data_IF_589773755092
#
_entry.id   IF_589773755092
#
_cell.length_a   1.000
_cell.length_b   1.000
_cell.length_c   1.000
_cell.angle_alpha   90.00
_cell.angle_beta   90.00
_cell.angle_gamma   90.00
#
_symmetry.space_group_name_H-M   'P 1'
#
loop_
_entity.id
_entity.type
_entity.pdbx_description
1 polymer ?
#
# COMPACT_ATOMS: atom_id res chain seq x y z
N UNK A 1 29.60 31.46 -30.81
CA UNK A 1 29.00 29.81 -30.61
C UNK A 1 27.91 29.79 -30.49
N UNK A 2 27.02 29.52 -32.07
CA UNK A 2 25.41 29.54 -32.44
C UNK A 2 24.90 28.70 -32.76
N UNK A 3 25.77 27.04 -32.93
CA UNK A 3 24.84 25.73 -34.04
C UNK A 3 25.42 25.37 -32.85
N UNK A 4 24.76 24.64 -31.52
CA UNK A 4 24.81 23.11 -30.89
C UNK A 4 22.87 23.25 -30.50
N UNK A 5 22.03 23.85 -31.58
CA UNK A 5 20.92 23.58 -30.52
C UNK A 5 20.11 22.56 -32.05
N UNK A 6 19.86 21.29 -31.97
CA UNK A 6 19.04 20.87 -33.25
C UNK A 6 18.47 19.21 -32.42
N UNK A 7 19.43 18.69 -31.86
CA UNK A 7 19.59 17.08 -31.44
C UNK A 7 19.19 16.01 -30.21
N UNK A 8 17.99 15.75 -29.87
CA UNK A 8 18.31 14.51 -28.85
C UNK A 8 19.15 14.08 -29.02
N UNK A 9 19.24 13.22 -30.35
CA UNK A 9 19.72 11.63 -30.53
C UNK A 9 21.12 12.23 -30.26
N UNK A 10 21.93 13.34 -29.98
CA UNK A 10 23.47 14.03 -29.84
C UNK A 10 23.36 13.12 -28.24
N UNK A 11 22.28 13.22 -27.52
CA UNK A 11 22.92 13.54 -25.83
C UNK A 11 23.13 11.26 -25.91
N UNK A 12 22.35 10.79 -26.29
CA UNK A 12 22.48 9.34 -26.80
C UNK A 12 23.86 9.12 -27.22
N UNK A 13 23.99 9.44 -27.90
CA UNK A 13 25.43 9.21 -29.38
C UNK A 13 26.07 9.52 -28.67
N UNK A 14 26.58 10.50 -27.90
CA UNK A 14 27.73 11.08 -26.82
C UNK A 14 27.38 10.32 -25.76
N UNK A 15 26.59 9.53 -25.02
CA UNK A 15 26.77 8.50 -24.50
C UNK A 15 27.46 7.09 -24.96
N UNK A 16 27.10 6.85 -25.81
CA UNK A 16 27.14 6.13 -26.85
C UNK A 16 28.85 6.05 -27.80
N UNK A 17 28.85 7.09 -27.88
CA UNK A 17 30.43 7.91 -28.81
C UNK A 17 31.95 7.93 -27.64
N UNK A 18 31.82 7.89 -26.26
CA UNK A 18 32.71 7.74 -25.52
C UNK A 18 32.66 6.13 -24.67
N UNK A 19 33.21 5.32 -25.47
CA UNK A 19 33.63 4.17 -25.53
C UNK A 19 33.22 3.78 -24.06
N UNK A 20 31.89 3.13 -23.93
CA UNK A 20 31.30 2.27 -22.97
C UNK A 20 31.34 0.99 -24.02
N UNK A 21 32.82 0.58 -23.99
CA UNK A 21 33.24 -0.89 -24.31
C UNK A 21 31.80 -1.76 -24.72
N UNK A 22 31.61 -2.31 -25.80
CA UNK A 22 30.50 -3.03 -26.23
C UNK A 22 30.11 -4.52 -25.19
N UNK A 23 31.27 -4.82 -24.33
CA UNK A 23 30.97 -5.35 -22.83
C UNK A 23 30.12 -4.26 -21.98
N UNK A 24 30.12 -3.54 -21.37
CA UNK A 24 29.32 -2.95 -20.70
C UNK A 24 28.05 -2.70 -21.11
N UNK A 25 27.80 -2.01 -22.25
CA UNK A 25 26.43 -2.27 -23.05
C UNK A 25 25.73 -3.46 -22.87
N UNK A 26 26.00 -4.27 -22.85
CA UNK A 26 25.70 -6.11 -22.68
C UNK A 26 24.81 -5.96 -21.23
N UNK A 27 26.11 -5.66 -20.39
CA UNK A 27 25.81 -5.95 -19.05
C UNK A 27 24.83 -4.64 -18.47
N UNK A 28 24.84 -3.65 -18.36
CA UNK A 28 23.39 -3.03 -18.50
C UNK A 28 22.08 -3.19 -19.41
N UNK A 29 22.34 -3.97 -20.16
CA UNK A 29 21.16 -4.35 -20.79
C UNK A 29 20.83 -5.78 -20.36
N UNK A 30 21.62 -6.09 -19.70
CA UNK A 30 21.41 -7.51 -19.13
C UNK A 30 20.51 -7.61 -17.60
N UNK A 31 21.42 -6.72 -16.65
CA UNK A 31 20.92 -6.40 -15.53
C UNK A 31 19.56 -5.95 -15.42
N UNK A 32 18.69 -5.19 -16.52
CA UNK A 32 17.22 -4.61 -16.88
C UNK A 32 16.56 -5.42 -16.90
N UNK A 33 16.70 -6.90 -17.68
CA UNK A 33 15.72 -7.80 -17.73
C UNK A 33 15.90 -8.59 -16.71
N UNK A 34 17.15 -8.80 -16.04
CA UNK A 34 17.42 -9.86 -14.63
C UNK A 34 16.67 -8.86 -13.80
N UNK A 35 17.10 -7.16 -13.03
CA UNK A 35 16.18 -6.81 -12.23
C UNK A 35 14.61 -7.07 -12.63
N UNK A 36 14.06 -6.95 -13.94
CA UNK A 36 12.42 -7.29 -13.96
C UNK A 36 11.90 -8.90 -13.69
N UNK A 37 13.03 -9.59 -13.75
CA UNK A 37 12.73 -11.24 -13.82
C UNK A 37 13.20 -11.74 -12.24
N UNK A 38 13.51 -10.82 -11.64
CA UNK A 38 13.69 -11.39 -10.00
C UNK A 38 12.32 -11.29 -9.59
N UNK A 39 10.51 -10.19 -9.92
CA UNK A 39 9.40 -10.82 -9.56
C UNK A 39 9.13 -12.24 -9.85
N UNK A 40 9.90 -12.73 -10.84
CA UNK A 40 9.30 -14.00 -11.69
C UNK A 40 10.03 -15.32 -11.10
N UNK A 41 11.67 -14.94 -10.75
CA UNK A 41 12.24 -16.11 -10.42
C UNK A 41 11.91 -16.50 -8.42
N UNK A 42 10.94 -16.08 -8.10
CA UNK A 42 9.97 -16.38 -7.13
C UNK A 42 9.68 -17.75 -6.76
N UNK A 43 10.31 -19.15 -7.39
CA UNK A 43 9.94 -20.36 -6.77
C UNK A 43 10.50 -20.51 -5.54
N UNK A 44 10.81 -20.19 -4.72
CA UNK A 44 11.35 -21.05 -3.22
C UNK A 44 11.53 -20.66 -2.13
N UNK A 45 11.70 -19.02 -1.98
CA UNK A 45 12.30 -17.98 -1.35
C UNK A 45 11.23 -16.76 -0.54
N UNK A 46 9.73 -17.20 -1.32
CA UNK A 46 8.82 -16.52 -0.67
C UNK A 46 8.52 -16.78 0.38
N UNK A 47 7.67 -16.16 1.18
CA UNK A 47 7.25 -16.25 2.63
C UNK A 47 6.02 -17.30 2.14
N UNK A 48 5.49 -18.37 3.11
CA UNK A 48 4.51 -18.84 3.20
C UNK A 48 3.18 -18.29 3.22
N UNK A 49 2.71 -18.56 2.03
CA UNK A 49 1.54 -17.83 1.97
C UNK A 49 0.58 -17.76 2.82
N UNK A 50 0.34 -16.47 3.75
CA UNK A 50 -0.97 -16.83 5.21
C UNK A 50 -1.69 -16.00 4.19
N UNK A 51 -3.16 -16.57 4.75
CA UNK A 51 -4.29 -15.79 4.04
C UNK A 51 -5.35 -15.62 5.59
N UNK A 52 -5.70 -14.74 5.75
CA UNK A 52 -6.32 -14.10 6.77
C UNK A 52 -8.06 -14.25 6.62
N UNK A 53 -8.44 -15.06 7.46
CA UNK A 53 -9.95 -14.88 7.74
C UNK A 53 -10.84 -14.07 8.66
N UNK A 54 -11.34 -13.20 8.64
CA UNK A 54 -11.92 -12.48 9.70
C UNK A 54 -13.36 -12.87 9.92
N UNK A 55 -13.49 -13.07 11.08
CA UNK A 55 -14.94 -13.62 11.00
C UNK A 55 -15.84 -12.53 11.84
N UNK A 56 -16.95 -12.24 10.88
CA UNK A 56 -17.86 -11.67 11.19
C UNK A 56 -19.76 -12.34 11.71
N UNK A 57 -19.79 -12.72 12.87
CA UNK A 57 -20.93 -13.54 13.14
C UNK A 57 -22.17 -12.58 13.14
N UNK A 58 -23.10 -13.18 12.43
CA UNK A 58 -24.54 -12.80 12.10
C UNK A 58 -25.53 -13.57 12.58
N UNK A 59 -24.91 -14.46 13.84
CA UNK A 59 -26.09 -15.81 14.36
C UNK A 59 -26.90 -14.82 14.94
N UNK A 60 -28.07 -15.32 15.23
CA UNK A 60 -28.92 -15.32 16.42
C UNK A 60 -28.68 -15.96 17.49
N UNK A 61 -27.99 -17.02 17.46
CA UNK A 61 -27.55 -17.09 19.10
C UNK A 61 -25.92 -17.15 18.80
N UNK A 62 -24.94 -16.77 20.38
CA UNK A 62 -23.35 -16.74 20.56
C UNK A 62 -23.09 -18.17 19.84
N UNK A 63 -22.14 -18.44 19.16
CA UNK A 63 -21.76 -20.00 18.90
C UNK A 63 -20.03 -19.92 18.99
N UNK A 64 -19.33 -20.79 19.54
CA UNK A 64 -18.37 -20.98 20.05
C UNK A 64 -17.40 -22.15 18.70
N UNK A 65 -16.24 -21.88 18.52
CA UNK A 65 -15.36 -22.41 17.42
C UNK A 65 -14.66 -24.04 17.78
N UNK A 66 -15.77 -25.01 17.80
CA UNK A 66 -15.01 -25.75 18.21
C UNK A 66 -13.90 -26.81 17.48
N UNK A 67 -13.66 -26.49 15.98
CA UNK A 67 -12.99 -27.74 14.69
C UNK A 67 -12.74 -26.64 13.70
N UNK A 68 -11.87 -26.29 12.83
CA UNK A 68 -11.43 -25.65 11.58
C UNK A 68 -11.26 -26.60 10.41
N UNK A 69 -11.68 -26.29 9.42
CA UNK A 69 -10.79 -27.23 7.99
C UNK A 69 -11.00 -26.24 6.91
N UNK A 70 -9.96 -26.36 6.08
CA UNK A 70 -9.58 -25.54 4.63
C UNK A 70 -9.85 -26.86 4.03
N UNK A 71 -10.35 -26.67 2.60
CA UNK A 71 -10.74 -27.40 1.79
C UNK A 71 -10.23 -27.05 0.22
N UNK A 72 -9.48 -27.40 -0.47
CA UNK A 72 -9.14 -27.60 -1.85
C UNK A 72 -10.10 -28.36 -2.96
N UNK A 73 -10.37 -27.34 -3.73
CA UNK A 73 -11.31 -28.14 -5.20
C UNK A 73 -10.83 -27.71 -6.26
N UNK A 74 -10.65 -28.79 -6.81
CA UNK A 74 -10.56 -28.17 -8.58
C UNK A 74 -11.39 -28.09 -9.44
N UNK A 75 -12.71 -27.45 -9.02
CA UNK A 75 -13.86 -26.29 -9.66
C UNK A 75 -14.44 -25.70 -8.83
N UNK A 76 -15.28 -24.66 -9.48
CA UNK A 76 -16.32 -23.82 -8.76
C UNK A 76 -17.35 -24.49 -8.15
N UNK A 77 -17.73 -25.23 -7.79
CA UNK A 77 -19.02 -26.04 -7.64
C UNK A 77 -18.21 -27.16 -6.52
N UNK A 78 -17.01 -27.21 -6.52
CA UNK A 78 -16.03 -27.94 -5.30
C UNK A 78 -16.64 -29.80 -5.19
N UNK A 79 -16.82 -29.84 -6.54
CA UNK A 79 -17.57 -31.33 -6.26
C UNK A 79 -16.23 -32.35 -5.97
N UNK A 80 -14.78 -32.19 -6.29
CA UNK A 80 -14.13 -33.25 -6.22
C UNK A 80 -13.21 -32.51 -5.19
N UNK A 81 -13.26 -32.61 -3.96
CA UNK A 81 -12.86 -32.22 -2.59
C UNK A 81 -11.27 -32.93 -2.27
N UNK A 82 -10.21 -32.15 -2.79
CA UNK A 82 -8.92 -32.36 -1.96
C UNK A 82 -8.60 -32.24 -0.63
N UNK A 83 -8.83 -33.12 0.41
CA UNK A 83 -8.25 -32.47 1.39
C UNK A 83 -6.75 -32.89 1.54
N UNK A 84 -6.61 -31.30 2.05
CA UNK A 84 -5.42 -31.27 2.25
C UNK A 84 -4.65 -31.86 3.82
N UNK A 85 -4.04 -32.45 3.13
CA UNK A 85 -3.03 -33.41 4.02
C UNK A 85 -2.88 -32.53 5.63
N UNK A 86 -2.31 -32.92 6.87
CA UNK A 86 -2.55 -32.35 7.97
C UNK A 86 -1.36 -31.30 8.04
N UNK A 87 -0.66 -31.02 7.37
CA UNK A 87 0.36 -29.95 6.94
C UNK A 87 -0.37 -28.65 6.96
N UNK A 88 -1.85 -28.70 6.54
CA UNK A 88 -2.01 -26.76 5.74
C UNK A 88 -3.20 -26.92 6.71
N UNK A 89 -2.65 -27.17 7.91
CA UNK A 89 -4.05 -26.68 9.37
C UNK A 89 -4.56 -25.33 9.02
N UNK A 90 -5.73 -24.74 9.36
CA UNK A 90 -5.99 -23.23 9.22
C UNK A 90 -6.34 -23.37 11.11
N UNK A 91 -6.52 -21.98 11.65
CA UNK A 91 -5.57 -21.93 12.56
C UNK A 91 -7.00 -20.95 12.92
N UNK A 92 -8.29 -21.50 13.96
CA UNK A 92 -8.96 -20.40 14.13
C UNK A 92 -8.71 -19.81 15.90
N UNK A 93 -8.96 -18.63 16.24
CA UNK A 93 -9.41 -18.13 17.36
C UNK A 93 -10.99 -17.77 17.36
N UNK A 94 -11.66 -17.12 17.94
CA UNK A 94 -13.02 -16.71 18.00
C UNK A 94 -13.33 -15.90 17.43
N UNK A 95 -12.47 -14.66 16.82
CA UNK A 95 -12.82 -13.52 15.68
C UNK A 95 -12.15 -13.52 14.30
N UNK A 96 -11.25 -14.53 14.15
CA UNK A 96 -10.09 -14.50 13.06
C UNK A 96 -9.39 -16.12 12.49
N UNK A 97 -9.41 -16.38 11.37
CA UNK A 97 -8.96 -17.51 11.36
C UNK A 97 -7.44 -17.42 11.02
N UNK A 98 -6.47 -18.11 10.53
CA UNK A 98 -5.25 -18.35 9.74
C UNK A 98 -5.00 -19.31 9.03
N UNK A 99 -4.87 -19.30 7.41
CA UNK A 99 -4.46 -20.73 7.10
C UNK A 99 -3.26 -20.05 6.10
N UNK A 100 -2.16 -20.93 6.40
CA UNK A 100 -1.67 -21.53 5.18
C UNK A 100 -2.05 -21.89 4.45
N UNK A 101 -2.31 -20.37 3.13
CA UNK A 101 -2.83 -21.75 1.72
C UNK A 101 -1.80 -21.41 0.61
N UNK A 102 -1.85 -22.44 -0.53
CA UNK A 102 -0.75 -22.39 -1.82
C UNK A 102 -1.90 -21.57 -2.58
N UNK A 103 -1.31 -20.84 -3.45
CA UNK A 103 -2.12 -19.76 -4.59
C UNK A 103 -2.82 -20.40 -5.66
N UNK A 104 -3.83 -20.41 -6.05
CA UNK A 104 -4.27 -21.31 -7.43
C UNK A 104 -5.79 -22.58 -6.44
N UNK A 105 -6.21 -22.10 -7.48
CA UNK A 105 -7.73 -23.18 -6.94
C UNK A 105 -8.69 -22.63 -6.28
N UNK A 106 -9.61 -23.42 -5.93
CA UNK A 106 -10.76 -23.38 -5.54
C UNK A 106 -10.85 -23.95 -4.05
N UNK A 107 -11.39 -22.79 -3.39
CA UNK A 107 -11.25 -23.57 -1.69
C UNK A 107 -12.67 -23.34 -0.71
N UNK A 108 -12.87 -23.60 -0.14
CA UNK A 108 -13.80 -24.00 0.99
C UNK A 108 -13.65 -24.01 2.17
N UNK A 109 -14.18 -23.23 3.45
CA UNK A 109 -13.64 -22.96 4.73
C UNK A 109 -15.12 -23.79 5.12
N UNK A 110 -14.83 -24.60 6.19
CA UNK A 110 -15.45 -25.33 7.27
C UNK A 110 -15.21 -25.55 8.42
N UNK A 111 -16.39 -24.92 9.37
CA UNK A 111 -15.96 -24.72 10.52
C UNK A 111 -17.17 -25.28 11.40
N UNK A 112 -16.79 -26.07 12.43
CA UNK A 112 -17.65 -26.55 13.65
C UNK A 112 -17.84 -25.97 14.51
N UNK A 113 -18.86 -25.46 14.29
CA UNK A 113 -19.33 -24.82 15.93
C UNK A 113 -20.28 -25.43 16.99
N UNK A 114 -20.13 -24.91 18.82
CA UNK A 114 -20.79 -25.78 18.99
C UNK A 114 -21.93 -25.92 18.99
N UNK A 115 -22.69 -25.33 17.90
CA UNK A 115 -24.42 -26.02 17.29
C UNK A 115 -24.24 -26.67 16.10
N UNK A 116 -23.54 -26.52 15.28
CA UNK A 116 -23.42 -27.23 13.97
C UNK A 116 -22.18 -27.01 13.59
N UNK A 117 -22.01 -27.89 11.98
CA UNK A 117 -21.26 -27.20 10.58
C UNK A 117 -21.55 -26.34 10.16
N UNK A 118 -20.68 -25.77 9.80
CA UNK A 118 -21.13 -24.63 8.37
C UNK A 118 -20.03 -24.34 7.41
N UNK A 119 -20.34 -24.52 6.12
CA UNK A 119 -19.90 -24.31 5.34
C UNK A 119 -19.74 -22.45 4.54
N UNK A 120 -18.26 -22.19 3.58
CA UNK A 120 -18.50 -21.21 3.18
C UNK A 120 -19.19 -21.36 1.49
N UNK A 121 -19.13 -20.74 0.94
CA UNK A 121 -18.97 -20.69 -0.79
C UNK A 121 -18.19 -21.30 -0.74
N UNK A 122 -17.47 -21.27 -2.71
CA UNK A 122 -15.92 -21.74 -2.94
C UNK A 122 -15.75 -19.94 -3.48
N UNK A 123 -14.34 -20.30 -3.05
CA UNK A 123 -13.61 -18.86 -3.63
C UNK A 123 -12.51 -19.47 -3.75
N UNK A 124 -11.36 -18.00 -4.75
CA UNK A 124 -10.46 -18.02 -4.79
C UNK A 124 -9.67 -17.05 -4.26
N UNK A 125 -8.44 -17.65 -3.57
CA UNK A 125 -7.43 -17.09 -2.93
C UNK A 125 -6.40 -16.40 -4.51
N UNK A 126 -6.56 -15.25 -4.80
CA UNK A 126 -6.05 -14.72 -5.54
C UNK A 126 -4.98 -14.24 -5.54
N UNK A 127 -4.55 -13.80 -4.60
CA UNK A 127 -2.99 -13.74 -3.97
C UNK A 127 -2.50 -13.69 -2.64
N UNK A 128 -1.14 -14.06 -2.42
CA UNK A 128 -0.43 -13.87 -1.24
C UNK A 128 -1.04 -12.90 0.14
N UNK A 129 -1.29 -13.29 1.00
CA UNK A 129 -1.47 -12.48 2.03
C UNK A 129 -3.29 -11.77 1.69
N UNK A 130 -3.93 -12.69 0.84
CA UNK A 130 -5.26 -12.35 1.04
C UNK A 130 -5.54 -11.97 2.12
N UNK A 131 -6.64 -11.30 2.46
CA UNK A 131 -7.71 -11.03 3.47
C UNK A 131 -9.31 -11.62 3.31
N UNK A 132 -10.30 -12.31 4.21
CA UNK A 132 -11.08 -12.51 3.72
C UNK A 132 -12.16 -11.94 4.63
N UNK A 133 -13.27 -11.54 4.07
CA UNK A 133 -14.30 -11.34 5.14
C UNK A 133 -14.70 -12.36 5.62
N UNK A 134 -15.55 -13.01 6.73
CA UNK A 134 -16.16 -14.65 6.69
C UNK A 134 -17.26 -14.21 7.83
N UNK A 135 -18.73 -13.67 6.49
CA UNK A 135 -19.74 -13.71 7.37
C UNK A 135 -20.21 -15.50 8.02
N UNK A 136 -20.66 -15.09 9.66
CA UNK A 136 -20.79 -16.30 10.37
C UNK A 136 -22.38 -16.18 10.20
N UNK A 137 -22.93 -16.71 9.39
CA UNK A 137 -24.90 -16.55 9.13
C UNK A 137 -25.61 -18.04 10.37
N UNK A 138 -26.32 -18.04 10.81
CA UNK A 138 -26.93 -18.78 11.18
C UNK A 138 -27.41 -20.21 10.52
N UNK A 139 -26.99 -20.60 8.78
CA UNK A 139 -26.93 -21.73 8.43
C UNK A 139 -25.73 -21.93 7.89
N UNK A 140 -25.02 -21.03 7.22
CA UNK A 140 -24.24 -21.00 6.29
C UNK A 140 -22.56 -20.03 6.65
N UNK A 141 -21.24 -20.24 6.00
CA UNK A 141 -20.46 -19.14 6.05
C UNK A 141 -20.26 -18.19 4.40
N UNK A 142 -20.41 -16.98 3.98
CA UNK A 142 -20.43 -16.36 3.23
C UNK A 142 -18.67 -15.60 3.30
N UNK A 143 -17.93 -15.61 2.13
CA UNK A 143 -16.46 -15.59 2.38
C UNK A 143 -16.20 -14.25 1.51
N UNK A 144 -16.14 -13.21 1.43
CA UNK A 144 -16.03 -11.90 0.64
C UNK A 144 -14.40 -11.67 0.71
N UNK A 145 -13.99 -11.33 -0.51
CA UNK A 145 -12.42 -10.96 -0.79
C UNK A 145 -12.60 -9.77 -0.82
N UNK A 146 -12.14 -8.81 0.25
CA UNK A 146 -11.48 -7.87 0.66
C UNK A 146 -9.99 -7.31 0.67
N UNK A 147 -9.44 -7.96 -0.11
CA UNK A 147 -8.10 -7.99 -0.80
C UNK A 147 -7.70 -7.14 -2.00
N UNK A 148 -7.92 -5.81 -0.99
CA UNK A 148 -7.53 -4.18 -1.58
C UNK A 148 -5.69 -4.70 -1.94
N UNK A 149 -5.78 -4.82 -3.69
CA UNK A 149 -4.63 -4.99 -4.30
C UNK A 149 -3.17 -4.17 -4.21
N UNK A 150 -2.13 -4.64 -3.26
CA UNK A 150 -1.15 -4.10 -2.81
C UNK A 150 -0.82 -2.85 -3.33
N UNK A 151 -0.52 -2.91 -4.66
CA UNK A 151 -0.60 -1.93 -5.60
C UNK A 151 -1.59 -0.30 -6.00
N UNK A 152 -2.33 -0.88 -5.06
CA UNK A 152 -3.48 0.41 -5.13
C UNK A 152 -3.32 1.14 -3.86
N UNK A 153 -2.62 0.34 -2.90
CA UNK A 153 -2.35 1.23 -2.15
C UNK A 153 -1.67 2.59 -2.50
N UNK A 154 -2.60 3.88 -2.39
CA UNK A 154 -2.49 5.14 -2.61
C UNK A 154 -1.22 5.55 -2.15
N UNK A 155 -0.40 5.30 -1.00
CA UNK A 155 0.70 5.85 -0.19
C UNK A 155 1.48 5.08 -1.14
N UNK A 156 2.12 4.18 -1.84
CA UNK A 156 3.28 3.64 -2.45
C UNK A 156 3.51 4.87 -3.20
N UNK A 157 2.79 4.98 -4.43
CA UNK A 157 3.31 6.38 -5.47
C UNK A 157 3.95 7.53 -4.95
N UNK A 158 2.70 7.70 -3.99
CA UNK A 158 3.53 8.98 -2.90
C UNK A 158 4.79 8.88 -2.14
N UNK A 159 5.25 7.47 -1.17
CA UNK A 159 6.39 7.18 -0.81
C UNK A 159 7.50 7.24 -1.84
N UNK A 160 7.30 6.56 -2.95
CA UNK A 160 8.34 6.37 -3.67
C UNK A 160 8.85 7.57 -4.38
N UNK A 161 8.02 8.50 -4.52
CA UNK A 161 8.30 10.19 -5.28
C UNK A 161 9.00 10.88 -3.76
N UNK A 162 8.62 10.61 -3.42
CA UNK A 162 9.07 11.23 -1.98
C UNK A 162 10.86 10.51 -1.49
N UNK A 163 10.82 9.64 -1.86
CA UNK A 163 12.10 8.97 -1.35
C UNK A 163 12.93 9.45 -2.45
N UNK A 164 12.50 9.12 -3.94
CA UNK A 164 13.29 9.48 -4.83
C UNK A 164 13.79 11.46 -5.23
N UNK A 165 12.74 12.27 -4.30
CA UNK A 165 12.86 13.57 -4.09
C UNK A 165 14.23 13.99 -3.01
N UNK A 166 13.98 12.82 -1.88
CA UNK A 166 15.03 13.01 -0.60
C UNK A 166 16.16 12.48 -1.61
N UNK A 167 16.93 11.05 -2.00
CA UNK A 167 17.67 10.95 -2.71
C UNK A 167 18.65 11.87 -3.68
N UNK A 168 17.85 12.24 -4.73
CA UNK A 168 18.12 13.13 -5.47
C UNK A 168 18.93 14.38 -4.99
N UNK A 169 18.11 14.90 -3.94
CA UNK A 169 18.45 16.30 -3.58
C UNK A 169 19.87 15.81 -2.86
N UNK A 170 20.32 14.91 -2.04
CA UNK A 170 21.24 14.27 -1.43
C UNK A 170 22.60 14.16 -2.67
N UNK A 171 22.02 13.43 -3.47
CA UNK A 171 22.94 13.65 -4.81
C UNK A 171 23.65 14.55 -5.11
N UNK A 172 22.73 15.81 -5.30
CA UNK A 172 23.04 16.96 -5.80
C UNK A 172 23.93 17.81 -4.92
N UNK A 173 23.81 17.26 -3.41
CA UNK A 173 24.45 18.18 -2.19
C UNK A 173 26.01 18.01 -2.33
N UNK A 174 25.97 16.11 -2.93
CA UNK A 174 27.11 15.37 -2.77
C UNK A 174 27.93 15.88 -3.81
N UNK A 175 27.44 15.94 -4.56
CA UNK A 175 28.20 16.44 -6.75
C UNK A 175 28.70 18.23 -6.02
N UNK A 176 28.06 18.80 -5.35
CA UNK A 176 28.12 19.95 -5.09
C UNK A 176 28.82 20.55 -4.53
N UNK A 177 29.18 20.15 -3.23
CA UNK A 177 30.29 19.92 -2.21
C UNK A 177 31.55 19.50 -2.87
N UNK A 178 31.70 17.67 -3.99
CA UNK A 178 32.61 17.71 -4.03
C UNK A 178 33.32 17.60 -5.49
N UNK A 179 32.51 18.93 -6.04
CA UNK A 179 32.80 19.27 -7.46
C UNK A 179 32.75 17.62 -8.49
N UNK A 180 31.73 16.82 -8.68
CA UNK A 180 31.69 15.78 -9.41
C UNK A 180 30.85 15.75 -10.45
N UNK A 181 30.90 14.88 -11.47
CA UNK A 181 30.30 15.08 -12.42
C UNK A 181 28.65 14.41 -11.96
N UNK A 182 27.52 15.03 -12.90
CA UNK A 182 26.41 15.21 -12.97
C UNK A 182 25.86 13.41 -12.92
N UNK A 183 26.72 12.46 -13.76
CA UNK A 183 26.57 11.54 -13.94
C UNK A 183 26.33 10.58 -12.63
N UNK A 184 26.65 11.24 -11.40
CA UNK A 184 25.85 10.26 -10.50
C UNK A 184 24.44 10.79 -9.97
N UNK A 185 23.92 11.93 -10.09
CA UNK A 185 22.23 12.33 -10.20
C UNK A 185 21.39 11.12 -10.97
N UNK A 186 22.03 10.87 -11.95
CA UNK A 186 21.51 9.63 -13.20
C UNK A 186 22.01 8.39 -12.66
N UNK A 187 22.77 7.63 -11.92
CA UNK A 187 22.80 6.68 -11.92
C UNK A 187 22.09 6.31 -9.74
N UNK A 188 21.97 7.46 -9.21
CA UNK A 188 21.28 7.44 -8.19
C UNK A 188 19.51 7.17 -8.40
N UNK A 189 19.37 7.64 -9.49
CA UNK A 189 17.85 7.72 -9.84
C UNK A 189 17.87 5.94 -10.69
N UNK A 190 18.46 5.71 -11.49
CA UNK A 190 18.41 4.46 -12.21
C UNK A 190 18.35 3.18 -11.20
N UNK A 191 19.50 3.58 -9.77
CA UNK A 191 19.57 2.49 -9.02
C UNK A 191 18.07 2.46 -8.13
N UNK A 192 17.70 3.76 -7.58
CA UNK A 192 16.27 4.08 -7.06
C UNK A 192 14.95 3.44 -7.64
N UNK A 193 14.86 3.49 -8.88
CA UNK A 193 13.45 3.08 -10.11
C UNK A 193 14.05 1.55 -9.85
N UNK A 194 14.95 0.77 -9.28
CA UNK A 194 14.96 -0.93 -9.48
C UNK A 194 14.64 -0.98 -8.47
N UNK A 195 15.48 -0.40 -7.11
CA UNK A 195 15.60 -0.98 -6.04
C UNK A 195 14.45 -0.36 -4.85
N UNK A 196 13.61 0.07 -5.36
CA UNK A 196 12.48 0.74 -4.43
C UNK A 196 11.40 -0.07 -4.52
N UNK A 197 10.83 -0.33 -6.04
CA UNK A 197 10.28 -1.58 -6.33
C UNK A 197 10.40 -3.09 -5.53
N UNK A 198 12.10 -3.16 -5.52
CA UNK A 198 12.34 -4.26 -5.23
C UNK A 198 12.01 -4.56 -4.20
N UNK A 199 12.54 -3.47 -3.37
CA UNK A 199 12.09 -3.77 -1.57
C UNK A 199 10.54 -3.46 -1.20
N UNK A 200 9.61 -3.08 -1.81
CA UNK A 200 8.37 -2.57 -1.68
C UNK A 200 7.98 -3.97 -1.70
N UNK A 201 8.11 -4.79 -2.82
CA UNK A 201 7.99 -6.45 -3.42
C UNK A 201 7.99 -7.29 -1.93
N UNK A 202 9.49 -6.96 -1.61
CA UNK A 202 9.70 -7.86 -0.89
C UNK A 202 9.23 -7.38 1.19
N UNK A 203 9.26 -6.49 0.93
CA UNK A 203 8.14 -5.89 2.27
C UNK A 203 6.70 -6.35 2.50
N UNK A 204 5.99 -6.73 1.11
CA UNK A 204 4.53 -7.33 1.08
C UNK A 204 4.56 -8.46 1.46
N UNK A 205 5.42 -9.26 1.81
CA UNK A 205 6.13 -10.46 2.38
C UNK A 205 5.91 -10.71 4.00
N UNK A 206 6.43 -9.41 4.18
CA UNK A 206 6.61 -9.22 5.92
C UNK A 206 7.60 -8.18 6.21
N UNK A 207 7.22 -7.55 7.14
CA UNK A 207 8.14 -6.31 7.76
C UNK A 207 9.37 -7.00 8.63
N UNK A 208 9.73 -8.13 8.97
CA UNK A 208 10.21 -8.78 10.25
C UNK A 208 11.76 -8.74 9.68
N UNK A 209 11.81 -8.95 8.11
CA UNK A 209 13.21 -8.62 7.81
C UNK A 209 13.70 -7.30 7.26
N UNK A 210 12.87 -6.13 7.76
CA UNK A 210 13.02 -4.26 7.04
C UNK A 210 14.16 -4.24 7.28
N UNK A 211 15.68 -4.44 8.15
CA UNK A 211 16.32 -4.15 8.39
C UNK A 211 17.78 -4.80 7.41
N UNK A 212 17.32 -5.87 7.41
CA UNK A 212 17.95 -6.90 6.62
C UNK A 212 18.15 -6.48 5.15
N UNK A 213 16.88 -6.25 4.78
CA UNK A 213 16.35 -5.89 3.60
C UNK A 213 17.28 -3.92 2.97
N UNK A 214 16.89 -3.31 3.68
CA UNK A 214 17.52 -2.15 3.88
C UNK A 214 18.86 -2.31 3.60
N UNK A 215 19.63 -3.08 4.28
CA UNK A 215 20.70 -3.02 4.79
C UNK A 215 21.17 -3.90 2.62
N UNK A 216 21.06 -4.90 2.53
CA UNK A 216 20.89 -5.66 0.76
C UNK A 216 20.72 -4.05 0.02
N UNK A 217 19.53 -3.23 0.03
CA UNK A 217 19.23 -2.02 -1.13
C UNK A 217 20.71 -1.35 -0.54
N UNK A 218 21.05 -0.60 0.18
CA UNK A 218 22.49 0.02 0.25
C UNK A 218 23.39 -0.31 -0.27
N UNK A 219 23.52 -1.95 -0.41
CA UNK A 219 25.01 -2.13 -0.54
C UNK A 219 24.21 -2.55 -2.46
N UNK A 220 23.43 -2.82 -2.66
CA UNK A 220 22.59 -2.87 -4.39
C UNK A 220 22.99 -1.71 -4.89
N UNK A 221 22.85 -0.87 -3.90
CA UNK A 221 22.36 1.10 -4.91
C UNK A 221 24.01 1.26 -4.83
N UNK A 222 24.51 1.45 -4.19
CA UNK A 222 26.19 1.36 -3.84
C UNK A 222 26.81 0.88 -5.04
N UNK A 223 26.58 -0.60 -5.54
CA UNK A 223 27.60 -1.27 -6.28
C UNK A 223 26.52 -0.44 -7.79
N UNK A 224 25.83 -0.46 -7.58
CA UNK A 224 25.24 0.09 -9.15
C UNK A 224 25.46 1.39 -9.41
N UNK A 225 25.58 2.43 -7.95
CA UNK A 225 26.39 3.55 -8.49
C UNK A 225 27.30 3.38 -8.74
N UNK A 226 28.98 2.68 -8.17
CA UNK A 226 29.54 2.34 -8.38
C UNK A 226 29.93 1.88 -9.88
N UNK A 227 28.80 1.08 -10.28
CA UNK A 227 29.61 0.40 -11.86
C UNK A 227 29.54 1.74 -13.24
N UNK A 228 28.62 2.54 -12.47
CA UNK A 228 28.38 3.71 -13.59
C UNK A 228 29.60 5.14 -13.49
N UNK A 229 30.07 4.98 -11.88
CA UNK A 229 31.27 5.78 -11.34
C UNK A 229 32.68 5.87 -11.29
N UNK A 230 32.85 4.03 -11.70
CA UNK A 230 33.76 3.77 -10.58
C UNK A 230 35.13 4.22 -11.51
N UNK A 231 35.37 5.31 -12.77
CA UNK A 231 36.26 5.81 -13.01
C UNK A 231 36.63 7.33 -12.91
N UNK A 232 35.17 8.00 -11.87
CA UNK A 232 35.52 9.34 -11.77
C UNK A 232 35.34 9.31 -10.08
N UNK A 233 34.74 8.54 -9.28
CA UNK A 233 34.73 9.05 -7.87
C UNK A 233 35.10 7.12 -7.57
N UNK A 234 36.11 7.63 -6.49
CA UNK A 234 36.54 5.93 -5.05
C UNK A 234 35.33 5.30 -4.65
N UNK A 235 35.37 4.09 -4.52
CA UNK A 235 34.27 3.37 -3.84
C UNK A 235 34.01 3.39 -2.55
N UNK A 236 34.82 4.26 -1.71
CA UNK A 236 34.61 4.68 -0.48
C UNK A 236 33.29 5.76 -0.14
N UNK A 237 33.75 6.71 -1.39
CA UNK A 237 32.79 8.04 -1.52
C UNK A 237 31.63 7.16 -1.78
N UNK A 238 31.25 6.42 -2.68
CA UNK A 238 29.82 6.22 -3.33
C UNK A 238 29.21 5.24 -2.04
N UNK A 239 30.09 4.38 -1.54
CA UNK A 239 29.25 3.65 -0.34
C UNK A 239 28.72 4.55 0.64
N UNK A 240 29.42 6.04 1.02
CA UNK A 240 28.91 6.51 1.95
C UNK A 240 27.99 7.28 0.99
N UNK A 241 28.19 7.65 0.00
CA UNK A 241 26.84 8.20 -0.54
C UNK A 241 25.81 7.10 -0.48
N UNK A 242 26.14 6.39 -0.68
CA UNK A 242 24.55 5.04 -0.60
C UNK A 242 24.32 4.82 0.40
N UNK A 243 25.21 4.54 1.82
CA UNK A 243 24.36 4.68 2.81
C UNK A 243 24.20 5.65 3.80
N UNK A 244 24.22 7.73 3.27
CA UNK A 244 23.12 8.42 3.24
C UNK A 244 22.17 8.44 2.98
N UNK A 245 22.05 8.38 1.16
CA UNK A 245 20.78 8.43 1.11
C UNK A 245 19.78 7.49 1.60
N UNK A 246 20.40 5.94 1.54
CA UNK A 246 19.29 4.76 2.36
C UNK A 246 18.80 5.73 3.36
N UNK A 247 19.78 5.66 4.45
CA UNK A 247 19.67 6.08 5.55
C UNK A 247 18.31 7.56 6.12
N UNK A 248 18.90 8.53 5.16
CA UNK A 248 18.25 9.52 4.88
C UNK A 248 16.39 9.19 5.10
N UNK A 249 16.54 8.29 3.31
CA UNK A 249 15.28 8.05 2.96
C UNK A 249 14.53 6.82 3.83
N UNK A 250 15.35 6.04 4.67
CA UNK A 250 14.24 5.17 5.74
C UNK A 250 14.17 6.24 6.74
N UNK A 251 14.45 7.18 7.74
CA UNK A 251 14.73 8.14 8.53
C UNK A 251 13.04 9.04 7.70
N UNK A 252 13.35 9.48 6.54
CA UNK A 252 11.99 10.42 6.03
C UNK A 252 10.72 9.59 6.31
N UNK A 253 10.61 7.98 5.62
CA UNK A 253 9.74 7.36 4.95
C UNK A 253 9.11 7.24 6.21
N UNK A 254 9.92 6.59 7.63
CA UNK A 254 9.49 6.17 9.04
C UNK A 254 8.79 7.57 9.76
N UNK A 255 9.36 9.09 9.19
CA UNK A 255 8.84 10.20 9.65
C UNK A 255 7.01 10.20 8.95
N UNK A 256 7.34 10.02 8.23
CA UNK A 256 6.14 10.29 7.32
C UNK A 256 5.32 9.43 7.44
N UNK A 257 5.48 8.00 7.95
CA UNK A 257 4.31 6.95 8.03
C UNK A 257 3.43 7.44 9.84
N UNK A 258 4.51 8.14 10.69
CA UNK A 258 4.35 8.87 11.41
C UNK A 258 3.23 9.99 11.27
N UNK A 259 3.74 10.84 10.56
CA UNK A 259 2.73 12.04 10.31
C UNK A 259 1.40 11.61 9.24
N UNK A 260 1.63 10.70 8.77
CA UNK A 260 0.74 10.07 7.96
C UNK A 260 -0.92 9.82 8.76
N UNK A 261 -0.26 9.29 9.99
CA UNK A 261 -1.21 8.69 11.29
C UNK A 261 -1.90 9.73 11.76
N UNK A 262 -0.81 10.81 11.45
CA UNK A 262 -1.25 12.15 12.36
C UNK A 262 -2.01 13.57 11.41
N UNK A 263 -3.46 12.99 11.04
CA UNK A 263 -3.79 14.15 10.50
C UNK A 263 -3.46 14.62 9.30
N UNK A 264 -3.15 14.62 8.03
CA UNK A 264 -2.82 14.97 6.72
C UNK A 264 -1.94 16.91 6.82
N UNK A 265 -2.61 17.26 7.23
CA UNK A 265 -1.96 19.10 7.91
C UNK A 265 -0.78 18.94 7.99
N UNK A 266 -0.12 17.96 8.63
CA UNK A 266 0.99 17.68 8.79
C UNK A 266 1.96 17.72 7.67
N UNK A 267 1.64 17.08 6.12
CA UNK A 267 2.41 17.12 5.58
C UNK A 267 2.95 18.38 4.40
N UNK A 268 2.04 19.15 4.71
CA UNK A 268 2.45 20.50 4.12
C UNK A 268 3.85 21.31 4.05
N UNK A 269 4.35 21.10 5.11
CA UNK A 269 5.18 21.75 5.59
C UNK A 269 6.76 21.19 5.52
N UNK A 270 7.11 19.96 5.07
CA UNK A 270 7.84 18.95 4.96
C UNK A 270 7.98 19.29 2.98
N UNK A 271 6.55 18.83 2.84
CA UNK A 271 6.88 19.18 0.75
C UNK A 271 7.98 20.83 1.04
N UNK A 272 6.97 21.52 1.31
CA UNK A 272 7.48 23.25 1.32
C UNK A 272 9.01 23.22 1.91
N UNK A 273 9.83 22.44 2.75
CA UNK A 273 11.32 22.25 2.75
C UNK A 273 11.98 21.63 1.71
N UNK A 274 10.96 20.40 1.40
CA UNK A 274 12.15 19.92 -0.20
C UNK A 274 12.25 20.93 -1.01
N UNK A 275 11.17 21.64 -1.54
CA UNK A 275 10.77 22.44 -2.78
C UNK A 275 11.91 23.80 -2.19
N UNK A 276 11.57 24.18 -1.26
CA UNK A 276 12.81 25.43 -0.96
C UNK A 276 14.27 24.99 -1.15
N UNK A 277 14.45 23.66 -0.08
CA UNK A 277 16.20 23.08 -0.47
C UNK A 277 16.30 22.84 -2.09
N UNK A 278 15.53 22.13 -2.71
CA UNK A 278 15.62 22.05 -4.47
C UNK A 278 15.83 23.60 -4.47
N UNK A 279 15.10 24.51 -4.61
CA UNK A 279 15.40 25.37 -5.72
C UNK A 279 16.53 26.36 -5.03
N UNK A 280 17.01 25.98 -3.42
CA UNK A 280 18.24 26.61 -3.44
C UNK A 280 19.76 26.04 -3.59
N UNK A 281 19.51 24.64 -3.79
CA UNK A 281 20.28 23.52 -4.89
C UNK A 281 20.48 23.57 -6.65
N UNK A 282 18.85 24.22 -6.67
CA UNK A 282 18.90 24.19 -7.98
C UNK A 282 19.87 26.05 -8.44
N UNK A 283 19.96 26.98 -7.54
CA UNK A 283 20.50 28.26 -7.75
C UNK A 283 22.19 28.19 -7.76
N UNK A 284 22.28 27.83 -6.64
CA UNK A 284 24.11 27.12 -6.11
C UNK A 284 24.12 26.43 -7.91
N UNK A 285 23.22 25.62 -8.29
CA UNK A 285 24.24 24.39 -9.05
C UNK A 285 24.26 25.62 -10.80
N UNK A 286 22.85 26.49 -11.01
CA UNK A 286 23.20 27.50 -11.66
C UNK A 286 24.95 27.98 -12.12
N UNK A 287 25.47 28.35 -11.71
CA UNK A 287 26.80 29.05 -11.24
C UNK A 287 27.63 28.11 -11.86
N UNK A 288 27.43 26.72 -11.98
CA UNK A 288 28.53 25.26 -12.12
C UNK A 288 28.23 24.69 -13.61
N UNK A 289 26.96 24.52 -13.58
CA UNK A 289 26.40 23.98 -14.91
C UNK A 289 25.93 24.66 -16.33
N UNK A 290 25.48 23.86 -17.36
CA UNK A 290 25.23 24.34 -18.58
C UNK A 290 23.62 24.98 -18.09
N UNK A 291 23.02 25.66 -18.89
CA UNK A 291 21.47 26.11 -18.86
C UNK A 291 20.42 25.21 -19.25
N UNK A 292 20.66 24.57 -19.96
CA UNK A 292 19.98 22.81 -20.83
C UNK A 292 19.61 22.22 -19.80
N UNK A 293 21.12 21.89 -18.80
CA UNK A 293 20.83 20.72 -17.61
C UNK A 293 19.83 21.27 -16.90
N UNK A 294 20.10 22.37 -15.92
CA UNK A 294 19.31 23.20 -15.03
C UNK A 294 17.77 23.15 -15.61
N UNK A 295 17.29 23.53 -16.87
CA UNK A 295 16.33 23.13 -17.68
C UNK A 295 15.84 21.84 -17.07
N UNK A 296 16.07 20.93 -17.66
CA UNK A 296 15.61 19.87 -17.98
C UNK A 296 15.33 19.26 -16.46
N UNK A 297 16.54 19.62 -15.52
CA UNK A 297 16.38 19.07 -13.83
C UNK A 297 15.20 19.87 -13.51
N UNK A 298 14.56 20.99 -13.59
CA UNK A 298 14.00 22.38 -12.78
C UNK A 298 12.15 21.54 -13.41
N UNK A 299 12.27 21.08 -14.85
CA UNK A 299 11.17 20.43 -15.73
C UNK A 299 11.05 19.23 -14.76
N UNK A 300 12.06 18.66 -14.67
CA UNK A 300 11.89 17.11 -13.94
C UNK A 300 11.03 16.97 -12.09
N UNK A 301 11.40 18.34 -11.48
CA UNK A 301 10.94 18.82 -10.40
C UNK A 301 9.64 19.16 -10.64
N UNK A 302 9.16 20.21 -11.20
CA UNK A 302 7.92 20.87 -11.69
C UNK A 302 6.95 19.28 -11.86
N UNK A 303 7.08 18.70 -12.89
CA UNK A 303 6.42 17.32 -13.26
C UNK A 303 6.08 16.49 -11.91
N UNK A 304 7.48 16.49 -11.21
CA UNK A 304 7.30 15.45 -9.63
C UNK A 304 6.29 16.44 -8.63
N UNK A 305 6.36 16.92 -8.77
CA UNK A 305 5.74 18.05 -7.83
C UNK A 305 4.36 18.37 -8.00
N UNK A 306 4.41 18.33 -9.63
CA UNK A 306 2.83 18.42 -10.29
C UNK A 306 1.84 16.78 -9.97
N UNK A 307 2.67 15.72 -10.15
CA UNK A 307 2.21 14.32 -9.82
C UNK A 307 1.93 14.52 -8.29
N UNK A 308 2.84 14.75 -7.48
CA UNK A 308 2.28 14.42 -5.77
C UNK A 308 1.40 15.58 -5.57
N UNK A 309 1.29 16.32 -5.86
CA UNK A 309 0.19 17.47 -5.72
C UNK A 309 -1.15 16.69 -6.50
N UNK A 310 -1.37 15.82 -7.19
CA UNK A 310 -2.29 15.05 -7.80
C UNK A 310 -2.62 14.05 -6.89
N UNK A 311 -1.94 13.29 -6.19
CA UNK A 311 -1.80 12.42 -5.77
C UNK A 311 -2.46 12.87 -4.14
N UNK A 312 -2.20 13.88 -3.75
CA UNK A 312 -2.23 14.44 -2.57
C UNK A 312 -3.69 15.00 -2.61
N UNK A 313 -4.23 15.91 -3.66
CA UNK A 313 -5.50 15.81 -4.28
C UNK A 313 -6.41 14.80 -4.31
N UNK A 314 -5.89 13.42 -4.87
CA UNK A 314 -6.53 12.04 -5.21
C UNK A 314 -6.78 11.31 -3.91
N UNK A 315 -5.83 11.67 -3.14
CA UNK A 315 -5.47 11.65 -1.38
C UNK A 315 -6.69 12.29 -0.62
N UNK A 316 -6.62 13.41 -0.86
CA UNK A 316 -8.13 14.22 0.00
C UNK A 316 -9.45 14.10 -0.84
N UNK A 317 -9.17 13.54 -2.06
CA UNK A 317 -10.89 12.75 -2.62
C UNK A 317 -10.90 11.59 -1.86
N UNK A 318 -10.11 10.92 -1.15
CA UNK A 318 -10.28 9.58 -0.33
C UNK A 318 -10.95 9.92 0.76
N UNK A 319 -11.26 11.19 1.22
CA UNK A 319 -12.03 11.77 2.49
C UNK A 319 -13.67 11.29 2.74
N UNK A 320 -14.55 10.64 1.14
CA UNK A 320 -15.37 9.63 1.46
C UNK A 320 -15.38 8.23 2.37
N UNK A 321 -16.05 8.50 3.31
CA UNK A 321 -16.58 7.22 4.22
C UNK A 321 -17.79 6.55 2.96
N UNK A 322 -17.98 5.52 2.49
CA UNK A 322 -19.18 4.64 2.37
C UNK A 322 -20.01 4.17 3.35
N UNK A 323 -21.07 4.50 3.67
CA UNK A 323 -22.21 4.33 4.93
C UNK A 323 -22.93 2.88 4.00
N UNK A 324 -23.26 1.99 4.14
CA UNK A 324 -23.80 1.20 4.34
C UNK A 324 -25.18 0.76 5.36
N UNK A 325 -26.39 0.54 4.94
CA UNK A 325 -27.21 0.19 6.36
C UNK A 325 -28.31 -0.71 5.75
N UNK A 326 -28.19 -1.70 6.68
CA UNK A 326 -28.59 -3.40 6.62
C UNK A 326 -29.73 -3.43 7.51
N UNK A 327 -30.68 -3.77 7.04
CA UNK A 327 -31.87 -3.87 7.40
C UNK A 327 -31.61 -5.34 8.38
N UNK A 328 -32.07 -5.80 9.44
CA UNK A 328 -32.38 -6.70 10.38
C UNK A 328 -33.75 -7.26 10.56
N UNK A 329 -33.63 -8.60 10.65
CA UNK A 329 -34.48 -9.22 11.01
C UNK A 329 -35.10 -9.75 12.47
N UNK A 330 -34.17 -9.01 13.37
CA UNK A 330 -34.40 -9.28 14.92
C UNK A 330 -33.70 -8.06 15.63
N UNK A 331 -34.79 -8.00 16.46
CA UNK A 331 -33.75 -6.72 17.49
C UNK A 331 -32.70 -6.80 18.43
N UNK A 332 -31.66 -6.12 17.67
CA UNK A 332 -30.82 -5.80 18.48
C UNK A 332 -30.36 -5.58 19.76
N UNK A 333 -29.40 -6.18 20.89
CA UNK A 333 -29.57 -5.86 22.25
C UNK A 333 -29.24 -4.63 22.38
N UNK A 334 -28.37 -3.78 21.63
CA UNK A 334 -28.01 -2.40 21.88
C UNK A 334 -28.82 -1.33 20.38
N UNK A 335 -29.11 -0.50 20.31
CA UNK A 335 -29.48 0.59 19.59
C UNK A 335 -29.39 1.97 19.80
N UNK A 336 -29.51 2.68 18.63
CA UNK A 336 -29.81 4.20 18.69
C UNK A 336 -31.11 4.39 18.25
N UNK A 337 -31.88 5.04 19.09
CA UNK A 337 -33.48 5.29 18.35
C UNK A 337 -33.05 6.92 17.34
N UNK A 338 -32.93 6.12 16.03
CA UNK A 338 -33.50 7.76 15.08
C UNK A 338 -34.38 8.10 14.84
N UNK A 339 -34.47 9.21 14.88
CA UNK A 339 -36.45 9.58 14.58
C UNK A 339 -36.43 10.16 13.30
N UNK A 340 -37.41 10.71 12.37
CA UNK A 340 -37.63 11.29 11.63
C UNK A 340 -37.57 12.66 11.15
N UNK A 341 -36.90 13.49 12.29
CA UNK A 341 -35.87 14.32 12.51
C UNK A 341 -34.68 14.64 12.64
N UNK A 342 -34.41 13.46 13.24
CA UNK A 342 -32.80 12.59 13.16
C UNK A 342 -32.64 12.42 11.90
N UNK A 343 -32.94 11.77 10.96
CA UNK A 343 -32.66 11.23 9.68
C UNK A 343 -33.09 12.36 8.77
N UNK A 344 -33.27 13.87 9.47
CA UNK A 344 -33.03 15.25 8.54
C UNK A 344 -31.90 16.07 8.45
N UNK A 345 -31.12 15.36 9.49
CA UNK A 345 -29.78 15.93 10.02
C UNK A 345 -28.75 14.72 9.02
N UNK A 346 -28.60 13.67 9.15
CA UNK A 346 -28.27 12.42 7.98
C UNK A 346 -28.61 11.96 6.86
N UNK A 347 -28.88 13.14 5.89
CA UNK A 347 -29.40 12.38 5.23
C UNK A 347 -28.91 11.28 3.89
N UNK A 348 -27.63 10.96 4.30
CA UNK A 348 -27.03 9.66 3.78
C UNK A 348 -27.53 8.52 4.56
N UNK A 349 -27.45 8.57 6.01
CA UNK A 349 -28.05 7.61 6.56
C UNK A 349 -29.42 7.15 5.89
N UNK A 350 -30.49 8.29 5.75
CA UNK A 350 -31.57 8.15 5.12
C UNK A 350 -31.66 7.70 3.56
N UNK A 351 -30.99 7.88 3.03
CA UNK A 351 -30.14 7.66 1.35
C UNK A 351 -29.69 5.85 1.66
N UNK A 352 -29.11 5.69 2.79
CA UNK A 352 -28.41 4.45 2.88
C UNK A 352 -29.43 2.98 3.43
N UNK A 353 -30.36 3.64 3.89
CA UNK A 353 -31.53 2.85 4.75
C UNK A 353 -32.59 2.87 3.09
N UNK A 354 -32.59 3.67 2.68
CA UNK A 354 -33.43 3.94 1.59
C UNK A 354 -32.87 2.96 0.57
N UNK A 355 -32.11 2.73 -0.11
CA UNK A 355 -31.99 1.68 -1.36
C UNK A 355 -31.00 0.41 -1.10
N UNK A 356 -30.66 0.57 0.27
CA UNK A 356 -30.27 -0.38 0.85
C UNK A 356 -28.65 -0.59 0.40
N UNK A 357 -27.83 0.28 -0.05
CA UNK A 357 -26.72 -0.12 -0.72
C UNK A 357 -25.28 0.74 0.06
N UNK A 358 -24.70 0.84 -0.44
CA UNK A 358 -23.06 1.98 0.18
C UNK A 358 -23.72 3.08 -0.59
N UNK A 359 -23.82 4.10 0.01
CA UNK A 359 -23.99 5.56 -0.05
C UNK A 359 -22.50 6.14 0.05
N UNK A 360 -21.97 6.95 -0.07
CA UNK A 360 -20.81 7.92 -0.65
C UNK A 360 -21.26 8.99 1.15
N UNK A 361 -20.29 9.13 1.65
CA UNK A 361 -20.72 10.09 3.15
C UNK A 361 -19.54 11.12 2.93
N UNK A 362 -19.40 12.13 3.41
CA UNK A 362 -18.15 12.70 3.93
C UNK A 362 -17.46 12.36 5.42
N UNK A 363 -16.18 12.19 5.70
CA UNK A 363 -15.95 11.40 6.54
C UNK A 363 -16.18 12.49 7.62
N UNK A 364 -16.44 13.59 7.78
CA UNK A 364 -17.07 14.58 8.74
C UNK A 364 -18.56 14.37 9.06
N UNK A 365 -19.30 13.91 8.34
CA UNK A 365 -20.52 13.67 8.43
C UNK A 365 -20.57 11.94 8.95
N UNK A 366 -19.54 11.52 8.74
CA UNK A 366 -19.44 10.08 9.51
C UNK A 366 -18.97 10.15 10.71
N UNK A 367 -18.29 10.50 10.96
CA UNK A 367 -17.74 11.16 12.82
C UNK A 367 -18.81 11.69 13.56
N UNK A 368 -19.86 12.62 12.92
CA UNK A 368 -21.07 13.26 13.41
C UNK A 368 -22.23 11.98 13.76
N UNK A 369 -22.47 11.27 12.45
CA UNK A 369 -23.44 10.20 12.93
C UNK A 369 -22.76 9.20 13.81
N UNK A 370 -21.47 8.79 13.85
CA UNK A 370 -20.94 7.99 14.90
C UNK A 370 -21.30 8.61 16.13
N UNK A 371 -20.34 9.73 16.69
CA UNK A 371 -20.67 10.20 17.52
C UNK A 371 -22.11 10.38 18.46
N UNK A 372 -23.47 10.76 17.19
CA UNK A 372 -24.55 10.91 17.82
C UNK A 372 -24.90 9.36 17.94
N UNK A 373 -24.94 8.25 17.18
CA UNK A 373 -25.46 6.97 17.65
C UNK A 373 -24.38 6.32 18.71
N UNK A 374 -23.67 6.77 19.40
CA UNK A 374 -22.59 6.57 20.26
C UNK A 374 -23.16 7.29 21.53
N UNK A 375 -23.62 8.14 21.57
CA UNK A 375 -24.24 8.83 22.47
C UNK A 375 -25.37 9.20 22.62
N UNK A 376 -26.23 8.10 21.73
CA UNK A 376 -27.69 7.74 22.45
C UNK A 376 -27.84 6.10 22.62
N UNK A 377 -26.71 5.45 22.87
CA UNK A 377 -26.49 4.04 22.84
C UNK A 377 -26.19 4.01 24.53
N UNK A 378 -27.53 3.61 25.47
CA UNK A 378 -27.89 3.92 26.57
C UNK A 378 -26.96 2.79 27.32
N UNK A 379 -25.99 1.99 27.01
CA UNK A 379 -24.71 1.30 27.88
C UNK A 379 -23.63 1.31 26.56
N UNK A 380 -22.62 1.56 27.25
CA UNK A 380 -21.17 1.59 26.22
C UNK A 380 -20.58 -0.27 26.56
N UNK A 381 -20.81 -0.38 25.01
CA UNK A 381 -20.11 -1.35 24.60
C UNK A 381 -18.61 -1.44 24.92
N UNK A 382 -18.04 -2.53 25.30
CA UNK A 382 -16.28 -2.78 26.25
C UNK A 382 -16.39 -3.63 24.81
N UNK A 383 -17.16 -4.28 24.25
CA UNK A 383 -16.78 -4.87 22.63
C UNK A 383 -15.89 -4.78 22.04
N UNK A 384 -15.08 -5.07 21.33
CA UNK A 384 -13.92 -4.77 20.41
C UNK A 384 -14.65 -4.32 18.67
N UNK A 385 -15.91 -5.22 18.81
CA UNK A 385 -17.44 -5.09 17.76
C UNK A 385 -17.53 -3.81 17.65
N UNK A 386 -17.12 -3.00 16.47
CA UNK A 386 -17.93 -1.37 15.99
C UNK A 386 -18.57 -1.81 15.34
N UNK A 387 -19.78 -2.45 15.34
CA UNK A 387 -21.10 -2.70 15.20
C UNK A 387 -21.96 -1.65 15.65
N UNK A 388 -22.54 -0.76 14.85
CA UNK A 388 -23.61 0.27 15.17
C UNK A 388 -24.90 -0.26 14.84
N UNK A 389 -25.78 -0.33 15.31
CA UNK A 389 -27.07 -0.32 15.77
C UNK A 389 -27.87 0.91 15.51
N UNK A 390 -28.67 1.08 14.42
CA UNK A 390 -29.55 2.11 14.56
C UNK A 390 -31.56 1.98 14.45
N UNK A 391 -32.45 2.15 15.27
CA UNK A 391 -33.61 2.07 15.39
C UNK A 391 -34.75 2.96 14.50
N UNK A 392 -34.91 2.71 13.14
CA UNK A 392 -35.41 4.11 12.20
C UNK A 392 -37.17 3.40 11.87
N UNK A 393 -38.06 3.94 12.60
CA UNK A 393 -39.64 3.89 12.05
C UNK A 393 -39.90 2.31 12.50
N UNK A 394 -40.01 1.74 13.72
CA UNK A 394 -40.15 0.86 14.25
C UNK A 394 -39.05 -0.65 13.77
N UNK A 395 -38.34 -0.45 12.53
CA UNK A 395 -37.19 -1.41 11.64
C UNK A 395 -35.97 -1.24 12.22
N UNK A 396 -34.68 -1.96 12.44
CA UNK A 396 -33.99 -2.04 12.86
C UNK A 396 -32.76 -2.16 11.56
N UNK A 397 -31.38 -1.23 11.94
CA UNK A 397 -30.68 -1.53 10.19
C UNK A 397 -28.92 -1.44 10.99
N UNK A 398 -28.25 -2.42 11.08
CA UNK A 398 -26.91 -2.48 10.84
C UNK A 398 -25.91 -1.09 10.25
N UNK A 399 -25.81 -0.16 10.55
CA UNK A 399 -24.99 0.57 10.15
C UNK A 399 -23.47 0.30 9.57
N UNK A 400 -23.04 0.34 9.05
CA UNK A 400 -21.38 -0.34 8.58
C UNK A 400 -21.09 1.23 7.68
N UNK A 401 -19.76 1.94 8.13
CA UNK A 401 -18.65 2.55 7.64
C UNK A 401 -17.42 1.95 6.76
N UNK A 402 -17.16 1.92 5.92
CA UNK A 402 -15.79 1.96 5.10
C UNK A 402 -15.29 2.95 5.05
N UNK A 403 -13.98 2.94 4.84
CA UNK A 403 -12.97 3.96 4.50
C UNK A 403 -12.24 3.57 3.54
N UNK A 404 -12.11 4.41 2.63
CA UNK A 404 -11.39 4.28 1.26
C UNK A 404 -10.07 4.72 1.42
#
# INVERSE_FOLDING_TARGET
MKHVLADPDRFFSELSEKGMSVKGRHIVLAILPLATLLPLASADLGPKGTVQFNLIYETSEPVTIIDSRLIRCEDEQCINEIELRRLERIRCAQNECRARTFSGGYNRIIINFSDRERQSNVFKVSKYGAVFDVHVTDSELIVEDITVAFYTMPGFALFFILNILVELMIALIFIAVLDKQMKVVAAVLIANIVSFPALWQLLASGVEFLLLLEALIVLFEGVVIYYFMKKVIPIYQLSILSLIMNLCSFISGNLLVYVLNWEVVSLIPIMLAVIILSVLALTYLKKRYSARFIRVFTISIMVLACVVAGLLVTGQMNRFAFLSAHKLSCEPEYYATVTAEDLREFPQLANAIKHGKFVEMHIGEERRLLDYIRNRQPKRHTSSSKKLYVKVKGKYYEVRTTRI
#
